data_IF_256725144995
#
_entry.id   IF_256725144995
#
_cell.length_a   1.000
_cell.length_b   1.000
_cell.length_c   1.000
_cell.angle_alpha   90.00
_cell.angle_beta   90.00
_cell.angle_gamma   90.00
#
_symmetry.space_group_name_H-M   'P 1'
#
loop_
_entity.id
_entity.type
_entity.pdbx_description
1 polymer ?
#
# COMPACT_ATOMS: atom_id res chain seq x y z
N UNK A 1 4.88 -7.03 -6.62
CA UNK A 1 5.19 -5.27 -6.80
C UNK A 1 6.03 -4.59 -6.83
N UNK A 2 6.39 -3.27 -7.15
CA UNK A 2 7.94 -2.77 -7.06
C UNK A 2 7.58 -1.18 -7.68
N UNK A 3 8.44 -0.39 -6.89
CA UNK A 3 8.48 1.15 -7.39
C UNK A 3 8.15 1.25 -8.83
N UNK A 4 8.23 2.69 -9.42
CA UNK A 4 8.29 2.95 -10.82
C UNK A 4 9.83 2.63 -11.41
N UNK A 5 9.75 2.25 -12.57
CA UNK A 5 11.15 1.56 -12.85
C UNK A 5 10.97 -0.13 -13.55
N UNK A 6 12.13 -0.34 -14.46
CA UNK A 6 12.96 -1.75 -14.45
C UNK A 6 12.78 -2.84 -13.33
N UNK A 7 12.10 -3.45 -12.95
CA UNK A 7 11.87 -4.34 -12.08
C UNK A 7 13.28 -5.21 -11.72
N UNK A 8 14.32 -5.33 -13.04
CA UNK A 8 15.42 -6.07 -13.01
C UNK A 8 16.63 -5.08 -12.47
N UNK A 9 16.14 -3.67 -12.69
CA UNK A 9 17.54 -2.88 -12.79
C UNK A 9 18.31 -2.74 -10.83
N UNK A 10 19.35 -2.27 -11.05
CA UNK A 10 20.27 -2.35 -9.36
C UNK A 10 19.29 -1.63 -8.85
N UNK A 11 18.75 -0.74 -9.27
CA UNK A 11 18.49 0.50 -8.08
C UNK A 11 17.49 0.11 -7.49
N UNK A 12 15.98 -0.46 -8.78
CA UNK A 12 14.69 -0.90 -8.33
C UNK A 12 15.30 -2.03 -7.04
N UNK A 13 15.87 -3.08 -7.28
CA UNK A 13 16.88 -4.32 -6.80
C UNK A 13 16.72 -4.00 -5.14
N UNK A 14 17.45 -2.36 -4.65
CA UNK A 14 18.34 -2.16 -4.05
C UNK A 14 17.19 -1.30 -2.75
N UNK A 15 16.24 -0.92 -3.74
CA UNK A 15 15.01 -0.49 -2.71
C UNK A 15 13.65 -1.11 -2.46
N UNK A 16 13.46 -2.48 -3.17
CA UNK A 16 13.00 -4.17 -2.83
C UNK A 16 13.71 -4.57 -1.60
N UNK A 17 15.62 -4.71 -1.63
CA UNK A 17 16.19 -4.74 -0.52
C UNK A 17 15.46 -4.43 1.21
N UNK A 18 15.41 -3.03 0.89
CA UNK A 18 15.55 -2.10 2.05
C UNK A 18 14.15 -2.19 2.62
N UNK A 19 13.00 -2.33 1.32
CA UNK A 19 11.55 -2.64 1.78
C UNK A 19 11.82 -4.17 2.92
N UNK A 20 12.39 -5.23 2.11
CA UNK A 20 11.91 -6.56 2.73
C UNK A 20 12.91 -6.29 4.12
N UNK A 21 14.01 -5.64 4.33
CA UNK A 21 14.69 -5.80 5.52
C UNK A 21 14.13 -4.93 6.37
N UNK A 22 13.15 -3.79 6.29
CA UNK A 22 12.40 -3.47 7.05
C UNK A 22 11.08 -4.32 7.40
N UNK A 23 10.27 -4.43 6.28
CA UNK A 23 9.12 -6.15 6.64
C UNK A 23 9.98 -6.65 7.86
N UNK A 24 10.86 -7.28 7.51
CA UNK A 24 11.64 -8.13 8.21
C UNK A 24 11.64 -7.69 10.06
N UNK A 25 12.43 -6.78 10.13
CA UNK A 25 12.78 -6.54 11.72
C UNK A 25 11.01 -5.70 12.20
N UNK A 26 10.32 -5.18 11.05
CA UNK A 26 8.94 -5.18 11.87
C UNK A 26 7.89 -5.93 12.25
N UNK A 27 8.55 -7.41 11.74
CA UNK A 27 7.06 -8.66 11.80
C UNK A 27 8.49 -9.49 12.76
N UNK A 28 10.00 -9.36 12.74
CA UNK A 28 10.12 -9.87 14.06
C UNK A 28 10.14 -8.88 15.61
N UNK A 29 10.14 -7.48 15.47
CA UNK A 29 9.62 -7.00 16.50
C UNK A 29 8.03 -7.38 17.39
N UNK A 30 7.02 -7.46 16.23
CA UNK A 30 5.90 -7.96 16.50
C UNK A 30 5.52 -9.31 17.32
N UNK A 31 6.62 -10.10 16.54
CA UNK A 31 6.57 -11.58 17.31
C UNK A 31 7.43 -11.48 18.55
N UNK A 32 8.25 -10.97 18.95
CA UNK A 32 8.88 -10.66 20.18
C UNK A 32 7.90 -10.44 21.19
N UNK A 33 7.02 -9.12 21.07
CA UNK A 33 5.88 -8.82 21.73
C UNK A 33 4.93 -9.79 21.59
N UNK A 34 4.90 -10.67 21.38
CA UNK A 34 4.10 -11.79 21.35
C UNK A 34 4.62 -12.68 21.64
N UNK A 35 5.54 -13.10 22.03
CA UNK A 35 6.44 -13.83 22.68
C UNK A 35 6.72 -13.28 24.51
N UNK A 36 6.68 -12.43 24.82
CA UNK A 36 6.96 -11.64 25.98
C UNK A 36 5.60 -11.14 26.56
N UNK A 37 4.59 -11.62 25.79
CA UNK A 37 3.30 -11.67 25.75
C UNK A 37 2.71 -12.85 26.45
N UNK A 38 3.12 -13.96 25.79
CA UNK A 38 2.90 -15.36 25.82
C UNK A 38 1.78 -15.68 25.30
N UNK A 39 1.72 -15.16 24.38
CA UNK A 39 0.86 -15.09 22.73
C UNK A 39 0.75 -15.43 21.98
N UNK A 40 2.35 -16.06 21.69
CA UNK A 40 3.02 -16.76 20.50
C UNK A 40 2.41 -17.85 19.72
N UNK A 41 1.75 -18.45 20.55
CA UNK A 41 0.91 -19.85 20.18
C UNK A 41 -0.67 -19.25 19.84
N UNK A 42 -1.07 -18.09 19.85
CA UNK A 42 -2.58 -18.14 19.38
C UNK A 42 -2.80 -16.90 18.83
N UNK A 43 -1.59 -16.00 18.51
CA UNK A 43 -1.78 -15.00 17.58
C UNK A 43 -0.43 -15.17 16.52
N UNK A 44 -0.68 -14.98 14.97
CA UNK A 44 0.31 -14.58 14.76
C UNK A 44 1.32 -12.77 14.38
N UNK A 45 2.20 -12.52 13.95
CA UNK A 45 2.42 -11.14 13.63
C UNK A 45 1.23 -10.69 12.29
N UNK A 46 0.84 -11.26 11.81
CA UNK A 46 0.07 -11.28 10.65
C UNK A 46 -1.42 -10.44 11.10
N UNK A 47 -1.90 -11.14 11.99
CA UNK A 47 -3.01 -10.48 12.98
C UNK A 47 -2.59 -9.46 12.70
N UNK A 48 -1.51 -8.68 13.00
CA UNK A 48 -1.71 -7.07 13.47
C UNK A 48 -0.77 -6.19 12.75
N UNK A 49 0.21 -7.04 11.48
CA UNK A 49 0.55 -5.41 10.97
C UNK A 49 0.64 -6.79 9.27
N UNK A 50 -0.25 -5.99 8.38
CA UNK A 50 -0.21 -6.04 7.03
C UNK A 50 0.46 -5.40 5.95
N UNK A 51 0.62 -6.16 4.97
CA UNK A 51 1.22 -5.13 3.77
C UNK A 51 0.52 -5.46 2.48
N UNK A 52 0.23 -4.94 1.88
CA UNK A 52 -0.65 -4.90 0.63
C UNK A 52 0.02 -4.37 -1.02
N UNK A 53 -0.72 -4.62 -1.66
CA UNK A 53 -0.42 -4.22 -2.75
C UNK A 53 -1.65 -3.89 -3.89
N UNK A 54 -1.91 -3.25 -4.78
CA UNK A 54 -2.88 -3.26 -5.58
C UNK A 54 -2.51 -3.67 -7.37
N UNK A 55 -3.29 -4.24 -7.81
CA UNK A 55 -3.26 -4.65 -9.17
C UNK A 55 -4.69 -5.34 -9.73
N UNK A 56 -4.50 -4.55 -11.08
CA UNK A 56 -5.77 -4.92 -12.12
C UNK A 56 -5.88 -5.74 -12.98
N UNK A 57 -6.61 -6.51 -13.27
CA UNK A 57 -6.97 -7.77 -13.98
C UNK A 57 -8.25 -7.61 -15.00
N UNK A 58 -7.87 -7.35 -16.48
CA UNK A 58 -8.84 -7.05 -17.24
C UNK A 58 -9.81 -8.32 -17.75
N UNK A 59 -11.10 -8.37 -18.25
CA UNK A 59 -11.20 -9.65 -19.51
C UNK A 59 -11.08 -9.31 -21.17
N UNK A 60 -11.28 -9.97 -21.37
CA UNK A 60 -11.06 -10.02 -22.90
C UNK A 60 -12.55 -9.15 -23.52
N UNK A 61 -12.60 -7.84 -24.14
CA UNK A 61 -13.90 -7.42 -24.59
C UNK A 61 -13.97 -7.51 -25.58
N UNK A 62 -15.08 -8.22 -26.33
CA UNK A 62 -15.79 -8.56 -27.99
C UNK A 62 -15.70 -7.16 -28.46
N UNK A 63 -15.67 -6.04 -28.22
CA UNK A 63 -15.79 -4.85 -28.57
C UNK A 63 -14.84 -3.65 -28.27
N UNK A 64 -13.78 -4.08 -27.66
CA UNK A 64 -12.59 -3.71 -27.70
C UNK A 64 -11.22 -3.52 -29.40
N UNK A 65 -10.70 -2.53 -29.50
CA UNK A 65 -9.50 -2.48 -30.80
C UNK A 65 -8.98 -3.55 -30.17
N UNK A 66 -8.71 -4.40 -31.03
CA UNK A 66 -7.94 -5.89 -31.30
C UNK A 66 -6.02 -5.34 -31.46
N UNK A 67 -5.80 -4.57 -30.45
CA UNK A 67 -4.34 -4.60 -30.77
C UNK A 67 -3.52 -5.83 -30.40
N UNK A 68 -4.07 -6.63 -31.30
CA UNK A 68 -3.11 -8.12 -31.61
C UNK A 68 -1.52 -7.43 -32.41
N UNK A 69 -1.17 -7.02 -31.28
CA UNK A 69 0.16 -6.93 -31.45
C UNK A 69 0.93 -8.24 -32.39
N UNK A 70 1.32 -8.19 -33.46
CA UNK A 70 2.29 -9.56 -33.97
C UNK A 70 3.01 -10.30 -32.58
N UNK A 71 3.03 -11.44 -32.80
CA UNK A 71 4.13 -12.42 -31.59
C UNK A 71 5.73 -12.24 -32.26
N UNK A 72 6.21 -11.26 -30.34
CA UNK A 72 7.60 -11.23 -30.56
C UNK A 72 8.38 -12.19 -30.28
N UNK A 73 9.02 -12.94 -31.31
CA UNK A 73 10.18 -13.52 -30.33
C UNK A 73 10.37 -13.80 -29.04
N UNK A 74 9.97 -13.89 -28.04
CA UNK A 74 10.96 -13.69 -26.56
C UNK A 74 10.12 -13.78 -25.25
N UNK A 75 9.89 -13.96 -24.51
CA UNK A 75 8.79 -14.52 -23.02
C UNK A 75 9.57 -13.00 -22.58
N UNK A 76 9.19 -11.82 -22.59
CA UNK A 76 9.45 -10.08 -22.44
C UNK A 76 8.19 -10.22 -20.94
N UNK A 77 8.66 -9.36 -19.82
CA UNK A 77 7.64 -9.52 -19.04
C UNK A 77 6.24 -8.41 -19.62
N UNK A 78 6.96 -7.46 -20.31
CA UNK A 78 5.34 -6.75 -21.29
C UNK A 78 4.73 -7.75 -21.90
N UNK A 79 5.01 -8.89 -22.49
CA UNK A 79 4.17 -9.32 -23.44
C UNK A 79 3.49 -10.42 -22.48
N UNK A 80 4.17 -11.09 -21.43
CA UNK A 80 3.83 -11.84 -20.42
C UNK A 80 2.49 -10.68 -19.29
N UNK A 81 2.48 -9.93 -19.36
CA UNK A 81 1.68 -8.66 -18.63
C UNK A 81 0.66 -8.35 -19.56
N UNK A 82 0.55 -8.17 -20.78
CA UNK A 82 0.13 -8.20 -21.87
C UNK A 82 -1.23 -9.60 -22.44
N UNK A 83 -0.59 -10.61 -22.22
CA UNK A 83 -1.26 -11.92 -22.34
C UNK A 83 -2.14 -12.45 -21.29
N UNK A 84 -1.94 -12.06 -19.83
CA UNK A 84 -2.44 -12.30 -18.89
C UNK A 84 -3.21 -11.49 -18.37
N UNK A 85 -3.49 -10.34 -19.15
CA UNK A 85 -4.16 -8.51 -18.89
C UNK A 85 -3.63 -8.65 -17.51
N UNK A 86 -3.09 -8.80 -17.07
CA UNK A 86 -2.74 -8.26 -15.84
C UNK A 86 -1.59 -7.11 -15.43
N UNK A 87 -1.89 -6.32 -14.45
CA UNK A 87 -0.80 -5.47 -14.15
C UNK A 87 -0.88 -4.35 -12.90
N UNK A 88 0.21 -3.94 -12.43
CA UNK A 88 0.22 -3.03 -10.92
C UNK A 88 -0.61 -1.80 -11.21
N UNK A 89 -1.80 -1.76 -10.11
CA UNK A 89 -2.16 -0.18 -10.13
C UNK A 89 -0.75 0.57 -9.42
N UNK A 90 -0.55 1.23 -9.89
CA UNK A 90 1.17 1.58 -9.27
C UNK A 90 0.01 2.85 -7.41
N UNK A 91 0.62 2.26 -6.63
CA UNK A 91 0.39 3.36 -5.39
C UNK A 91 1.82 4.22 -5.65
N UNK A 92 0.68 5.62 -5.53
CA UNK A 92 1.76 6.46 -5.64
C UNK A 92 1.49 7.49 -4.43
N UNK A 93 0.57 7.04 -3.52
CA UNK A 93 -0.18 7.59 -2.84
C UNK A 93 0.89 7.91 -1.38
N UNK A 94 1.01 9.03 -0.43
CA UNK A 94 1.62 9.54 0.67
C UNK A 94 0.88 9.95 1.38
N UNK A 95 -0.04 8.86 2.47
CA UNK A 95 -0.64 9.13 3.50
C UNK A 95 -0.79 8.34 4.51
N UNK A 96 -1.91 8.74 5.45
CA UNK A 96 -2.00 7.80 6.69
C UNK A 96 -3.37 8.12 6.96
N UNK A 97 -3.37 7.46 7.36
CA UNK A 97 -5.32 7.24 8.32
C UNK A 97 -5.12 6.65 9.66
N UNK A 98 -5.39 7.45 11.03
CA UNK A 98 -5.13 6.82 11.94
C UNK A 98 -6.56 6.51 13.09
N UNK A 99 -6.67 5.93 13.40
CA UNK A 99 -8.17 5.57 14.31
C UNK A 99 -9.16 6.29 13.75
N UNK A 100 -9.52 6.33 11.99
CA UNK A 100 -10.53 7.14 11.53
C UNK A 100 -11.01 8.91 12.04
N UNK A 101 -10.03 9.11 12.70
CA UNK A 101 -9.77 10.59 13.43
C UNK A 101 -9.17 11.57 12.79
N UNK A 102 -7.87 10.78 12.39
CA UNK A 102 -6.26 11.84 11.67
C UNK A 102 -6.21 11.39 10.87
N UNK A 103 -5.78 12.65 9.74
CA UNK A 103 -4.97 11.77 8.29
C UNK A 103 -4.42 12.81 8.43
N UNK A 104 -2.93 12.28 7.61
CA UNK A 104 -2.20 13.44 7.18
C UNK A 104 -1.86 12.48 5.63
N UNK A 105 -1.94 13.47 4.63
CA UNK A 105 -1.19 13.75 3.40
C UNK A 105 -0.43 14.69 2.84
N UNK A 106 0.24 14.24 1.89
CA UNK A 106 1.14 14.96 1.53
C UNK A 106 2.27 14.37 0.28
N UNK A 107 3.26 14.65 0.61
CA UNK A 107 4.51 14.49 -0.72
C UNK A 107 5.53 13.19 -0.23
N UNK A 108 5.50 13.25 1.00
CA UNK A 108 6.77 12.68 1.98
C UNK A 108 6.12 11.40 1.67
N UNK A 109 7.24 10.59 1.03
CA UNK A 109 7.33 8.23 1.33
C UNK A 109 7.93 8.26 2.62
N UNK A 110 7.43 7.60 2.67
CA UNK A 110 8.36 6.52 3.89
C UNK A 110 9.79 5.86 3.52
N UNK A 111 10.59 6.85 3.74
CA UNK A 111 11.80 6.58 3.26
C UNK A 111 12.59 7.84 3.56
N UNK A 112 14.20 7.81 3.63
CA UNK A 112 14.64 8.13 4.24
C UNK A 112 15.08 9.83 3.64
N UNK A 113 15.19 9.40 1.82
CA UNK A 113 15.09 10.74 1.09
C UNK A 113 13.77 11.75 1.21
N UNK A 114 12.74 11.19 1.75
CA UNK A 114 11.70 12.23 2.13
C UNK A 114 11.81 12.55 3.38
N UNK A 115 11.79 11.50 4.29
CA UNK A 115 11.80 11.85 5.93
C UNK A 115 12.95 12.87 6.89
N UNK A 116 14.40 12.73 6.25
CA UNK A 116 15.45 13.49 6.68
C UNK A 116 15.71 15.30 6.70
N UNK A 117 14.41 15.41 6.43
CA UNK A 117 14.21 17.03 6.10
C UNK A 117 15.64 17.75 5.65
N UNK A 118 16.58 16.96 4.99
CA UNK A 118 18.02 17.70 4.50
C UNK A 118 18.11 17.44 3.19
N UNK A 119 17.41 16.16 2.44
CA UNK A 119 17.39 15.61 0.84
C UNK A 119 16.45 16.19 0.07
N UNK A 120 15.62 15.73 0.12
CA UNK A 120 14.23 16.56 -0.79
C UNK A 120 13.16 17.09 0.66
N UNK A 121 12.98 18.33 -0.29
CA UNK A 121 11.71 19.16 0.43
C UNK A 121 10.70 18.18 0.17
N UNK A 122 9.71 18.70 0.87
CA UNK A 122 8.65 17.53 1.17
C UNK A 122 8.00 18.67 1.75
N UNK A 123 6.08 18.39 1.52
CA UNK A 123 5.28 19.02 2.36
C UNK A 123 4.22 17.99 2.94
N UNK A 124 3.68 18.29 3.88
CA UNK A 124 2.34 17.38 4.31
C UNK A 124 1.35 18.14 5.13
N UNK A 125 0.27 17.62 5.20
CA UNK A 125 -0.59 18.26 6.06
C UNK A 125 -1.56 17.00 7.16
N UNK A 126 -1.38 17.55 8.14
CA UNK A 126 -1.93 16.55 9.06
C UNK A 126 -3.15 17.20 9.41
N UNK A 127 -4.36 16.68 9.83
CA UNK A 127 -5.91 17.56 9.86
C UNK A 127 -6.83 16.09 10.63
N UNK A 128 -7.68 16.60 11.48
CA UNK A 128 -8.90 16.52 12.37
C UNK A 128 -10.20 16.88 12.60
N UNK A 129 -11.08 16.85 12.84
CA UNK A 129 -12.51 17.19 13.15
C UNK A 129 -12.45 17.05 14.52
N UNK A 130 -12.25 18.19 15.43
CA UNK A 130 -12.43 17.78 16.92
C UNK A 130 -13.60 17.15 17.66
N UNK A 131 -15.06 17.34 16.82
CA UNK A 131 -16.26 16.44 17.01
C UNK A 131 -16.45 15.01 16.37
N UNK A 132 -15.33 15.06 15.90
CA UNK A 132 -15.22 12.80 15.47
C UNK A 132 -13.33 12.41 15.88
N UNK A 133 -13.42 12.46 17.37
CA UNK A 133 -12.26 11.88 18.08
C UNK A 133 -12.95 10.66 18.69
N UNK A 134 -11.71 10.12 18.85
CA UNK A 134 -12.08 8.69 19.64
C UNK A 134 -12.83 8.61 21.07
N UNK A 135 -12.32 9.84 21.67
CA UNK A 135 -13.06 10.63 23.04
C UNK A 135 -14.74 11.05 22.90
N UNK A 136 -15.56 9.84 23.04
CA UNK A 136 -16.94 10.57 23.81
C UNK A 136 -17.65 9.98 22.63
N UNK A 137 -16.92 8.79 21.57
CA UNK A 137 -18.23 8.36 20.63
C UNK A 137 -18.04 6.79 21.23
N UNK A 138 -18.74 5.59 22.00
CA UNK A 138 -18.66 4.67 21.91
C UNK A 138 -18.99 3.91 20.64
N UNK A 139 -19.04 3.81 19.74
CA UNK A 139 -18.90 3.76 18.19
C UNK A 139 -17.79 3.76 17.70
N UNK A 140 -16.84 4.33 17.90
CA UNK A 140 -15.63 4.75 17.11
C UNK A 140 -16.04 6.36 16.37
N UNK A 141 -15.02 6.78 15.59
CA UNK A 141 -15.02 8.59 15.23
C UNK A 141 -16.15 7.78 13.29
N UNK A 142 -17.36 8.90 12.70
CA UNK A 142 -17.96 8.59 11.94
C UNK A 142 -17.15 9.95 11.04
N UNK A 143 -16.11 10.46 11.33
CA UNK A 143 -16.19 12.12 10.47
C UNK A 143 -15.91 11.74 9.10
N UNK A 144 -15.64 12.52 8.35
CA UNK A 144 -14.96 12.55 7.24
C UNK A 144 -13.52 11.72 6.68
N UNK A 145 -13.01 11.65 7.82
CA UNK A 145 -11.55 10.92 7.86
C UNK A 145 -12.37 9.20 7.77
N UNK A 146 -13.20 8.80 8.43
CA UNK A 146 -13.91 7.71 8.33
C UNK A 146 -14.59 7.41 6.77
N UNK A 147 -15.43 8.83 6.64
CA UNK A 147 -15.78 8.37 5.31
C UNK A 147 -14.82 8.00 4.38
N UNK A 148 -13.72 8.70 4.18
CA UNK A 148 -12.70 8.62 3.52
C UNK A 148 -11.82 7.65 3.31
N UNK A 149 -11.66 6.67 4.68
CA UNK A 149 -11.53 5.24 4.33
C UNK A 149 -12.08 4.24 3.93
N UNK A 150 -13.36 4.36 4.61
CA UNK A 150 -14.31 3.47 3.70
C UNK A 150 -13.99 3.69 2.58
N UNK A 151 -14.33 4.72 1.85
CA UNK A 151 -14.45 4.67 0.12
C UNK A 151 -13.11 4.47 -0.50
N UNK A 152 -11.89 4.12 0.20
CA UNK A 152 -10.42 3.66 -0.03
C UNK A 152 -10.61 2.27 -0.63
N UNK A 153 -11.29 1.73 1.04
CA UNK A 153 -11.47 0.10 1.14
C UNK A 153 -12.60 -0.27 -0.20
N UNK A 154 -13.65 0.28 -0.20
CA UNK A 154 -14.61 -0.02 -1.27
C UNK A 154 -13.81 0.16 -2.45
N UNK A 155 -12.82 0.64 -3.01
CA UNK A 155 -12.65 0.79 -4.31
C UNK A 155 -11.23 -0.33 -4.25
N UNK A 156 -10.73 -0.88 -3.55
CA UNK A 156 -9.43 -1.61 -2.91
C UNK A 156 -10.08 -3.21 -3.14
N UNK A 157 -11.18 -3.22 -2.24
CA UNK A 157 -11.78 -4.48 -1.94
C UNK A 157 -13.04 -5.00 -3.44
N UNK A 158 -13.28 -4.21 -3.63
CA UNK A 158 -14.37 -4.42 -4.27
C UNK A 158 -15.91 -4.19 -3.78
N UNK A 159 -16.15 -3.35 -2.71
CA UNK A 159 -17.25 -3.19 -1.95
C UNK A 159 -17.46 -2.23 -0.77
N UNK A 160 -18.69 -2.18 -0.49
CA UNK A 160 -18.32 -1.82 1.40
C UNK A 160 -18.75 -3.24 1.89
N UNK A 161 -17.83 -3.59 3.46
CA UNK A 161 -18.62 -4.60 4.35
C UNK A 161 -19.29 -3.74 4.97
#
# INVERSE_FOLDING_TARGET
MWPEGDPTGFLLQSILHWKHKTMQMMYGTVYKALEEAGLENRYTPQDYLNFFCLGNREALNESGPSFIAPPLIGSTPQENSRRNRWFMIYVHSKGMIMDDAYVIIGFTNINQRSMSGSRDTEIAMGAYQPWHTCKGIPSGPCGKVHGYRMSLWAEHTGGLE
#
